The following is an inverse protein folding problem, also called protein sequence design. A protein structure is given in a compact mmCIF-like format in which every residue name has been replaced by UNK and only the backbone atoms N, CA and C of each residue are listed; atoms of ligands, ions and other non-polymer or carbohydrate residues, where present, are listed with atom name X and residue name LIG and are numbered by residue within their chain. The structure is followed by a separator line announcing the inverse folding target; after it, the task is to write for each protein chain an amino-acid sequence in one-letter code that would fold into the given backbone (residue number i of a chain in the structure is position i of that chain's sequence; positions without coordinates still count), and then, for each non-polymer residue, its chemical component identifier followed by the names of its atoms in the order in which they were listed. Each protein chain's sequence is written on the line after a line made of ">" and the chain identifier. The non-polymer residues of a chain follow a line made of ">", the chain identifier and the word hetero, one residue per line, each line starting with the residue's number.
data_IF_117172792272
#
_entry.id   IF_117172792272
#
_cell.length_a   1.000
_cell.length_b   1.000
_cell.length_c   1.000
_cell.angle_alpha   90.00
_cell.angle_beta   90.00
_cell.angle_gamma   90.00
#
_symmetry.space_group_name_H-M   'P 1'
#
loop_
_entity.id
_entity.type
_entity.pdbx_description
1 polymer ?
#
# COMPACT_ATOMS: atom_id res chain seq x y z
N UNK A 1 9.61 62.63 -28.73
CA UNK A 1 9.60 61.36 -28.61
C UNK A 1 8.20 60.77 -27.95
N UNK A 2 7.47 59.78 -28.59
CA UNK A 2 6.74 59.27 -27.37
C UNK A 2 7.48 58.09 -26.69
N UNK A 3 6.88 57.95 -25.52
CA UNK A 3 7.53 56.86 -24.57
C UNK A 3 7.67 55.56 -25.51
N UNK A 4 8.39 54.61 -25.74
CA UNK A 4 9.04 53.15 -26.29
C UNK A 4 8.71 52.79 -25.04
N UNK A 5 7.68 51.49 -25.52
CA UNK A 5 7.01 51.16 -24.82
C UNK A 5 7.69 49.77 -24.31
N UNK A 6 7.65 49.66 -22.90
CA UNK A 6 8.63 48.78 -22.02
C UNK A 6 7.83 47.15 -22.62
N UNK A 7 8.81 46.75 -23.32
CA UNK A 7 8.45 44.73 -23.40
C UNK A 7 7.83 44.41 -22.11
N UNK A 8 6.97 43.58 -22.13
CA UNK A 8 6.47 42.94 -21.21
C UNK A 8 7.27 42.38 -20.29
N UNK A 9 7.57 42.36 -18.96
CA UNK A 9 9.10 41.17 -18.45
C UNK A 9 8.28 40.27 -18.62
N UNK A 10 9.32 39.03 -19.34
CA UNK A 10 9.30 37.76 -19.64
C UNK A 10 9.04 36.93 -17.86
N UNK A 11 8.23 36.00 -18.29
CA UNK A 11 7.32 35.06 -16.81
C UNK A 11 8.74 34.99 -16.22
N UNK A 12 8.26 35.23 -14.92
CA UNK A 12 9.67 35.52 -13.98
C UNK A 12 9.41 33.87 -13.46
N UNK A 13 10.54 33.78 -13.89
CA UNK A 13 11.52 32.56 -13.75
C UNK A 13 11.82 32.04 -12.22
N UNK A 14 10.89 31.53 -11.04
CA UNK A 14 10.98 31.43 -9.65
C UNK A 14 12.39 30.58 -9.67
N UNK A 15 13.66 31.30 -9.05
CA UNK A 15 14.76 30.45 -8.84
C UNK A 15 14.78 29.25 -7.57
N UNK A 16 15.89 28.66 -7.62
CA UNK A 16 15.82 27.89 -6.22
C UNK A 16 16.04 28.71 -4.89
N UNK A 17 16.85 29.64 -4.81
CA UNK A 17 17.04 30.74 -3.93
C UNK A 17 15.70 31.51 -3.49
N UNK A 18 14.79 31.72 -4.55
CA UNK A 18 13.95 32.53 -4.39
C UNK A 18 12.83 31.49 -3.03
N UNK A 19 12.86 29.89 -3.91
CA UNK A 19 11.57 29.16 -3.07
C UNK A 19 12.57 28.86 -1.36
N UNK A 20 14.04 29.03 -1.10
CA UNK A 20 14.51 28.76 -0.15
C UNK A 20 13.97 30.16 0.98
N UNK A 21 14.08 31.26 -0.01
CA UNK A 21 13.90 32.23 0.77
C UNK A 21 12.52 32.70 1.51
N UNK A 22 11.52 31.70 0.71
CA UNK A 22 9.92 31.53 0.81
C UNK A 22 9.72 30.84 2.20
N UNK A 23 10.54 29.61 1.75
CA UNK A 23 10.77 28.44 2.77
C UNK A 23 10.80 28.80 4.14
N UNK A 24 11.98 29.84 4.08
CA UNK A 24 12.60 30.23 5.51
C UNK A 24 11.49 31.04 6.08
N UNK A 25 10.78 31.82 5.12
CA UNK A 25 10.26 33.01 5.79
C UNK A 25 9.25 32.44 6.44
N UNK A 26 8.45 31.22 6.01
CA UNK A 26 7.00 30.98 6.33
C UNK A 26 7.06 29.58 7.64
N UNK A 27 8.93 28.66 7.20
CA UNK A 27 9.53 28.23 8.43
C UNK A 27 11.04 28.67 8.95
N UNK A 28 10.59 29.23 10.27
CA UNK A 28 11.81 29.49 10.61
C UNK A 28 12.83 28.46 10.99
N UNK A 29 12.82 27.37 11.40
CA UNK A 29 13.82 26.18 11.22
C UNK A 29 14.11 25.96 10.42
N UNK A 30 14.07 26.30 8.91
CA UNK A 30 14.21 25.30 8.03
C UNK A 30 15.48 25.38 7.44
N UNK A 31 16.17 24.81 6.92
CA UNK A 31 17.96 24.31 6.79
C UNK A 31 18.44 24.54 5.74
N UNK A 32 17.20 25.12 4.40
CA UNK A 32 17.88 25.36 3.34
C UNK A 32 18.18 24.04 2.92
N UNK A 33 17.58 22.80 3.10
CA UNK A 33 17.63 21.50 3.05
C UNK A 33 17.17 20.73 1.87
N UNK A 34 16.04 21.68 1.23
CA UNK A 34 15.50 21.03 0.25
C UNK A 34 15.74 21.06 -0.95
N UNK A 35 15.50 19.71 -2.12
CA UNK A 35 16.10 19.79 -2.84
C UNK A 35 15.69 19.95 -4.31
N UNK A 36 15.64 20.18 -5.35
CA UNK A 36 14.67 20.58 -6.40
C UNK A 36 15.62 19.98 -7.80
N UNK A 37 14.41 19.45 -8.76
CA UNK A 37 15.12 18.86 -9.35
C UNK A 37 14.17 19.77 -10.71
N UNK A 38 15.19 19.78 -12.31
CA UNK A 38 14.97 21.10 -13.04
C UNK A 38 14.69 20.11 -14.43
N UNK A 39 13.91 19.94 -14.73
CA UNK A 39 13.90 19.97 -16.45
C UNK A 39 13.67 21.09 -17.68
N UNK A 40 15.02 21.27 -18.41
CA UNK A 40 14.61 22.54 -19.04
C UNK A 40 14.99 23.98 -18.27
N UNK A 41 15.23 24.30 -17.48
CA UNK A 41 15.78 24.92 -16.09
C UNK A 41 14.49 25.54 -15.45
N UNK A 42 13.31 24.74 -16.07
CA UNK A 42 11.95 25.12 -14.79
C UNK A 42 11.99 24.04 -13.77
N UNK A 43 12.09 24.24 -12.56
CA UNK A 43 11.38 23.36 -11.47
C UNK A 43 10.38 22.53 -11.35
N UNK A 44 10.53 21.38 -11.83
CA UNK A 44 9.70 19.91 -12.19
C UNK A 44 9.55 19.16 -10.77
N UNK A 45 10.96 19.23 -9.90
CA UNK A 45 10.44 18.56 -8.51
C UNK A 45 11.01 18.86 -7.68
N UNK A 46 10.76 18.80 -6.33
CA UNK A 46 10.91 19.43 -4.73
C UNK A 46 10.81 18.41 -4.21
N UNK A 47 11.70 17.92 -3.03
CA UNK A 47 11.41 17.47 -1.83
C UNK A 47 11.88 18.63 -0.74
N UNK A 48 11.09 18.39 0.47
CA UNK A 48 11.30 19.29 1.28
C UNK A 48 11.89 18.27 2.62
N UNK A 49 12.32 19.05 3.37
CA UNK A 49 12.75 18.19 5.15
C UNK A 49 12.05 19.48 5.89
N UNK A 50 11.18 18.92 6.74
CA UNK A 50 10.98 19.58 8.17
C UNK A 50 10.24 20.82 8.02
N UNK A 51 9.49 21.01 7.15
CA UNK A 51 8.70 21.92 6.38
C UNK A 51 7.52 21.71 6.68
N UNK A 52 6.54 22.72 7.56
CA UNK A 52 5.05 22.87 7.80
C UNK A 52 4.51 23.48 7.03
N UNK A 53 4.52 24.56 6.54
CA UNK A 53 4.48 25.48 5.71
C UNK A 53 4.49 25.67 4.59
N UNK A 54 4.08 24.97 2.64
CA UNK A 54 4.11 24.94 1.59
C UNK A 54 3.83 25.51 0.89
N UNK A 55 3.32 26.75 1.41
CA UNK A 55 2.95 28.28 0.63
C UNK A 55 3.48 28.96 -0.07
N UNK A 56 5.59 28.53 -0.32
CA UNK A 56 5.82 28.74 -1.33
C UNK A 56 6.33 28.03 -2.36
N UNK A 57 5.59 26.79 -2.09
CA UNK A 57 5.64 26.19 -3.37
C UNK A 57 4.38 26.53 -4.56
N UNK A 58 3.28 27.30 -4.34
CA UNK A 58 2.28 27.75 -4.89
C UNK A 58 2.59 28.36 -6.25
N UNK A 59 1.87 28.15 -7.37
CA UNK A 59 2.29 28.45 -8.59
C UNK A 59 3.24 27.58 -9.50
N UNK A 60 4.24 26.88 -8.78
CA UNK A 60 5.43 26.23 -9.25
C UNK A 60 4.68 25.34 -9.94
N UNK A 61 5.28 24.74 -11.34
CA UNK A 61 4.95 23.61 -12.33
C UNK A 61 5.52 22.03 -11.54
N UNK A 62 5.57 22.33 -10.53
CA UNK A 62 5.96 20.86 -9.63
C UNK A 62 5.46 19.73 -10.45
N UNK A 63 5.67 18.81 -11.01
CA UNK A 63 4.99 17.30 -11.61
C UNK A 63 5.50 15.96 -10.27
N UNK A 64 6.49 16.43 -9.51
CA UNK A 64 6.95 15.34 -8.34
C UNK A 64 7.03 16.29 -6.87
N UNK A 65 6.23 15.93 -5.98
CA UNK A 65 6.49 16.66 -4.59
C UNK A 65 6.79 15.59 -3.44
N UNK A 66 8.35 15.49 -2.65
CA UNK A 66 8.27 14.60 -1.97
C UNK A 66 8.24 15.20 -0.44
N UNK A 67 7.35 15.28 0.76
CA UNK A 67 6.61 16.17 1.39
C UNK A 67 7.42 15.15 2.74
N UNK A 68 7.47 13.57 2.46
CA UNK A 68 7.96 12.63 3.56
C UNK A 68 8.09 12.98 4.92
N UNK A 69 7.62 12.13 5.95
CA UNK A 69 8.04 13.01 7.27
C UNK A 69 7.77 14.53 7.59
N UNK A 70 7.39 15.48 6.66
CA UNK A 70 7.25 16.94 6.72
C UNK A 70 5.82 16.77 7.38
N UNK A 71 6.09 18.10 8.90
CA UNK A 71 4.61 18.52 9.59
C UNK A 71 3.63 19.26 8.73
N UNK A 72 3.37 18.84 7.31
CA UNK A 72 3.09 19.33 6.62
C UNK A 72 0.67 18.51 6.65
N UNK A 73 0.24 19.43 6.92
CA UNK A 73 -1.11 19.35 7.20
C UNK A 73 -2.08 20.05 6.26
N UNK A 74 -1.99 20.99 6.04
CA UNK A 74 -2.57 21.83 4.86
C UNK A 74 -1.74 21.66 3.36
N UNK A 75 -2.52 20.99 2.78
CA UNK A 75 -2.27 21.22 1.20
C UNK A 75 -3.25 21.74 0.52
N UNK A 76 -3.48 23.02 0.66
CA UNK A 76 -4.43 24.18 0.26
C UNK A 76 -3.41 24.87 -1.00
N UNK A 77 -1.99 24.63 -0.54
CA UNK A 77 -1.32 25.56 -1.52
C UNK A 77 -0.87 24.67 -3.17
N UNK A 78 -1.16 23.19 -3.16
CA UNK A 78 -1.26 22.23 -4.00
C UNK A 78 -2.24 22.54 -4.99
N UNK A 79 -3.65 23.36 -4.66
CA UNK A 79 -4.83 22.97 -5.37
C UNK A 79 -4.41 23.35 -6.31
N UNK A 80 -4.49 22.61 -7.74
CA UNK A 80 -4.82 22.85 -8.95
C UNK A 80 -3.43 22.78 -9.73
N UNK A 81 -2.64 22.26 -9.02
CA UNK A 81 -0.98 21.56 -9.52
C UNK A 81 -1.36 20.69 -10.28
N UNK A 82 -0.15 20.58 -11.62
CA UNK A 82 0.00 19.03 -12.10
C UNK A 82 0.79 17.92 -12.02
N UNK A 83 0.55 17.90 -10.47
CA UNK A 83 1.20 16.87 -9.69
C UNK A 83 0.94 15.72 -10.90
N UNK A 84 2.39 14.82 -10.74
CA UNK A 84 1.73 13.15 -10.96
C UNK A 84 2.33 12.08 -9.82
N UNK A 85 3.60 12.73 -9.08
CA UNK A 85 3.65 11.93 -8.02
C UNK A 85 3.03 13.16 -6.56
N UNK A 86 2.94 12.28 -5.49
CA UNK A 86 2.72 13.18 -4.44
C UNK A 86 3.10 12.02 -2.75
N UNK A 87 4.34 12.37 -2.15
CA UNK A 87 4.26 11.64 -0.93
C UNK A 87 4.69 12.30 0.38
N UNK A 88 3.63 11.94 0.75
CA UNK A 88 2.86 12.59 2.08
C UNK A 88 2.92 11.47 3.19
N UNK A 89 3.94 10.52 3.13
CA UNK A 89 4.08 9.58 4.06
C UNK A 89 4.92 10.31 5.13
N UNK A 90 4.32 9.80 6.45
CA UNK A 90 3.83 10.33 8.10
C UNK A 90 3.56 11.69 8.30
N UNK A 91 3.21 12.55 7.18
CA UNK A 91 2.57 14.00 6.80
C UNK A 91 1.58 13.95 8.06
N UNK A 92 0.64 14.88 9.17
CA UNK A 92 -0.45 14.96 9.49
C UNK A 92 -1.42 15.61 8.89
N UNK A 93 -1.64 15.41 7.44
CA UNK A 93 -2.83 14.89 6.40
C UNK A 93 -4.15 14.64 7.13
N UNK A 94 -4.89 15.12 7.19
CA UNK A 94 -6.67 14.56 7.39
C UNK A 94 -7.31 14.95 5.86
N UNK A 95 -7.39 16.41 5.30
CA UNK A 95 -7.79 16.40 4.26
C UNK A 95 -7.63 16.78 2.83
N UNK A 96 -7.60 15.25 1.81
CA UNK A 96 -7.61 15.26 0.53
C UNK A 96 -8.03 16.50 -0.63
N UNK A 97 -9.12 17.09 0.29
CA UNK A 97 -9.78 17.71 -1.23
C UNK A 97 -9.04 19.07 -1.80
N UNK A 98 -7.91 19.08 -1.37
CA UNK A 98 -7.00 20.12 -2.26
C UNK A 98 -6.30 19.71 -3.47
N UNK A 99 -6.73 17.88 -3.31
CA UNK A 99 -5.97 17.01 -4.07
C UNK A 99 -6.93 16.78 -5.72
N UNK A 100 -8.62 16.82 -5.38
CA UNK A 100 -9.81 16.46 -6.05
C UNK A 100 -9.41 16.70 -7.79
N UNK A 101 -9.84 16.00 -8.36
CA UNK A 101 -9.25 16.30 -9.71
C UNK A 101 -7.94 16.29 -10.24
N UNK A 102 -6.95 16.61 -9.87
CA UNK A 102 -5.54 16.38 -10.18
C UNK A 102 -5.30 14.61 -10.87
N UNK A 103 -4.10 14.70 -12.07
CA UNK A 103 -3.70 13.49 -12.86
C UNK A 103 -2.39 13.08 -11.87
N UNK A 104 -3.17 12.55 -10.46
CA UNK A 104 -1.97 11.91 -10.26
C UNK A 104 -2.19 10.11 -10.09
N UNK A 105 -0.80 9.90 -10.79
CA UNK A 105 -0.38 8.87 -10.79
C UNK A 105 0.00 7.79 -9.58
N UNK A 106 0.79 8.43 -8.51
CA UNK A 106 1.52 7.87 -7.21
C UNK A 106 1.08 8.85 -6.12
N UNK A 107 0.67 8.38 -5.11
CA UNK A 107 0.15 8.93 -3.94
C UNK A 107 0.47 7.94 -2.42
N UNK A 108 1.36 8.71 -2.14
CA UNK A 108 1.30 7.73 -0.75
C UNK A 108 1.18 8.38 0.22
N UNK A 109 0.02 8.02 1.35
CA UNK A 109 -0.27 8.36 2.39
C UNK A 109 -0.30 7.57 3.39
N UNK A 110 1.11 6.85 3.80
CA UNK A 110 1.18 5.67 4.91
C UNK A 110 1.39 6.48 5.91
N UNK A 111 0.93 5.84 7.19
CA UNK A 111 0.93 6.81 8.58
C UNK A 111 0.54 8.01 8.64
N UNK A 112 -0.24 8.50 7.55
CA UNK A 112 -1.23 10.11 7.84
C UNK A 112 -2.60 9.49 8.63
N UNK A 113 -3.18 10.61 8.93
CA UNK A 113 -4.54 10.54 9.58
C UNK A 113 -6.00 10.61 8.35
N UNK A 114 -5.68 10.62 7.15
CA UNK A 114 -6.50 10.23 6.07
C UNK A 114 -7.52 9.39 6.77
N UNK A 115 -8.96 9.45 6.12
CA UNK A 115 -9.75 8.75 6.49
C UNK A 115 -10.86 9.15 5.60
N UNK A 116 -11.02 10.41 4.39
CA UNK A 116 -12.02 10.04 3.63
C UNK A 116 -10.73 10.06 2.02
N UNK A 117 -11.47 9.03 1.39
CA UNK A 117 -10.56 9.25 0.16
C UNK A 117 -11.91 9.61 -0.97
N UNK A 118 -13.05 10.04 -0.85
CA UNK A 118 -13.65 10.71 -1.81
C UNK A 118 -12.86 11.58 -2.56
N UNK A 119 -12.07 12.63 -2.44
CA UNK A 119 -11.53 13.12 -3.23
C UNK A 119 -10.79 12.42 -4.38
N UNK A 120 -10.28 11.57 -4.22
CA UNK A 120 -9.51 10.68 -5.26
C UNK A 120 -10.72 9.80 -6.32
N UNK A 121 -11.94 10.00 -6.07
CA UNK A 121 -12.44 9.06 -6.79
C UNK A 121 -12.47 9.08 -8.07
N UNK A 122 -11.95 8.61 -9.29
CA UNK A 122 -12.31 8.61 -11.01
C UNK A 122 -10.70 8.79 -11.08
N UNK A 123 -9.65 9.29 -9.88
CA UNK A 123 -8.70 10.03 -10.37
C UNK A 123 -7.43 8.72 -11.28
N UNK A 124 -6.49 9.26 -11.99
CA UNK A 124 -5.68 7.96 -13.03
C UNK A 124 -4.55 7.50 -12.22
N UNK A 125 -5.02 7.23 -10.51
CA UNK A 125 -3.52 6.42 -9.88
C UNK A 125 -3.46 5.28 -9.73
N UNK A 126 -2.73 4.72 -9.44
CA UNK A 126 -1.94 3.60 -10.23
C UNK A 126 -1.31 2.98 -8.90
N UNK A 127 -0.38 3.65 -8.33
CA UNK A 127 0.38 3.74 -7.21
C UNK A 127 -0.24 4.52 -5.80
N UNK A 128 -1.54 3.63 -5.26
CA UNK A 128 -1.99 4.38 -3.95
C UNK A 128 -1.17 3.55 -2.31
N UNK A 129 -0.46 4.23 -2.00
CA UNK A 129 -0.05 3.73 -0.54
C UNK A 129 -0.51 4.38 0.57
N UNK A 130 -1.03 3.63 1.28
CA UNK A 130 -2.49 4.35 2.56
C UNK A 130 -2.39 3.39 3.63
N UNK A 131 -1.28 2.22 4.09
CA UNK A 131 -1.07 1.49 5.28
C UNK A 131 -1.12 2.51 6.40
N UNK A 132 -1.63 1.68 7.64
CA UNK A 132 -1.73 2.78 8.75
C UNK A 132 -1.99 3.97 8.93
N UNK A 133 -3.27 4.12 8.05
CA UNK A 133 -4.18 5.37 7.70
C UNK A 133 -5.72 4.51 8.89
N UNK A 134 -6.12 6.00 9.14
CA UNK A 134 -7.43 5.63 9.75
C UNK A 134 -8.93 5.60 8.83
N UNK A 135 -8.86 5.08 7.34
CA UNK A 135 -9.60 4.83 6.28
C UNK A 135 -10.31 3.28 6.48
N UNK A 136 -11.93 3.33 7.05
CA UNK A 136 -12.98 2.34 6.36
C UNK A 136 -13.37 2.09 5.50
N UNK A 137 -13.68 3.44 4.49
CA UNK A 137 -14.48 2.93 3.38
C UNK A 137 -13.41 3.26 2.12
N UNK A 138 -13.57 2.34 1.13
CA UNK A 138 -12.79 1.91 -0.02
C UNK A 138 -13.04 2.54 -1.16
N UNK A 139 -14.73 2.81 -1.05
CA UNK A 139 -16.28 3.01 -2.19
C UNK A 139 -15.63 3.73 -3.23
N UNK A 140 -14.47 5.04 -2.26
CA UNK A 140 -13.97 6.02 -3.90
C UNK A 140 -13.41 5.37 -4.57
N UNK A 141 -12.80 3.91 -4.37
CA UNK A 141 -11.66 3.01 -5.59
C UNK A 141 -12.01 2.43 -6.54
N UNK A 142 -13.63 1.99 -6.83
CA UNK A 142 -14.29 1.57 -7.16
C UNK A 142 -13.93 2.20 -9.12
N UNK A 143 -13.36 1.18 -9.63
CA UNK A 143 -13.00 1.22 -10.91
C UNK A 143 -11.53 1.55 -11.07
N UNK A 144 -11.15 1.57 -10.44
CA UNK A 144 -9.56 2.28 -10.21
C UNK A 144 -8.59 1.90 -11.12
N UNK A 145 -7.95 1.98 -11.34
CA UNK A 145 -7.21 0.98 -12.35
C UNK A 145 -5.37 0.85 -11.55
N UNK A 146 -5.77 0.41 -10.11
CA UNK A 146 -4.64 -0.33 -8.98
C UNK A 146 -4.32 -1.62 -9.71
N UNK A 147 -3.50 -1.96 -9.56
CA UNK A 147 -2.92 -3.77 -9.87
C UNK A 147 -2.57 -4.23 -8.51
N UNK A 148 -2.57 -3.45 -7.22
CA UNK A 148 -1.75 -3.61 -6.21
C UNK A 148 -3.01 -2.89 -4.88
N UNK A 149 -3.13 -3.19 -4.27
CA UNK A 149 -4.07 -2.97 -3.11
C UNK A 149 -3.39 -3.30 -1.29
N UNK A 150 -2.74 -2.17 -1.20
CA UNK A 150 -2.28 -2.49 0.38
C UNK A 150 -3.09 -1.77 1.61
N UNK A 151 -4.17 -2.42 2.50
CA UNK A 151 -4.83 -1.93 3.45
C UNK A 151 -4.44 -2.09 5.02
N UNK A 152 -3.00 -2.51 4.71
CA UNK A 152 -2.47 -3.26 6.02
C UNK A 152 -2.30 -1.95 7.19
N UNK A 153 -2.97 -2.76 8.12
CA UNK A 153 -3.29 -1.70 9.49
C UNK A 153 -4.60 -0.41 9.20
N UNK A 154 -5.37 -0.32 8.20
CA UNK A 154 -6.50 -0.03 8.26
C UNK A 154 -7.81 -0.34 9.32
N UNK A 155 -8.81 0.43 8.77
CA UNK A 155 -10.33 0.11 9.35
C UNK A 155 -11.08 -0.23 8.54
N UNK A 156 -10.59 -1.04 7.16
CA UNK A 156 -11.53 -1.39 6.35
C UNK A 156 -12.34 -3.00 6.76
N UNK A 157 -13.32 -3.01 6.30
CA UNK A 157 -14.18 -4.59 7.28
C UNK A 157 -14.44 -5.33 6.03
N UNK A 158 -14.78 -4.50 4.67
CA UNK A 158 -15.49 -5.14 3.76
C UNK A 158 -14.50 -5.21 1.98
N UNK A 159 -14.14 -5.89 1.33
CA UNK A 159 -14.08 -6.31 0.36
C UNK A 159 -14.90 -5.82 -0.89
N UNK A 160 -16.03 -5.55 -0.53
CA UNK A 160 -17.37 -5.54 -1.73
C UNK A 160 -17.25 -4.92 -3.07
N UNK A 161 -16.01 -4.12 -3.26
CA UNK A 161 -15.57 -3.29 -4.52
C UNK A 161 -14.73 -4.16 -5.13
N UNK A 162 -13.70 -4.85 -4.76
CA UNK A 162 -12.48 -5.63 -5.03
C UNK A 162 -12.06 -6.17 -6.08
N UNK A 163 -13.41 -6.88 -6.60
CA UNK A 163 -13.66 -7.07 -7.49
C UNK A 163 -14.25 -6.20 -9.25
N UNK A 164 -14.25 -4.96 -8.97
CA UNK A 164 -13.91 -4.13 -9.92
C UNK A 164 -12.66 -3.43 -10.29
N UNK A 165 -11.86 -3.90 -9.40
CA UNK A 165 -10.04 -3.74 -10.03
C UNK A 165 -9.15 -4.08 -10.13
N UNK A 166 -8.48 -4.52 -11.05
CA UNK A 166 -7.55 -5.09 -11.59
C UNK A 166 -6.49 -5.84 -11.11
N UNK A 167 -6.44 -6.24 -9.66
CA UNK A 167 -5.56 -6.29 -8.93
C UNK A 167 -4.97 -7.49 -9.11
N UNK A 168 -3.63 -7.60 -8.84
CA UNK A 168 -2.94 -8.84 -9.00
C UNK A 168 -2.16 -8.82 -7.51
N UNK A 169 -1.85 -7.76 -6.70
CA UNK A 169 -2.07 -7.82 -5.32
C UNK A 169 -2.92 -7.55 -4.46
N UNK A 170 -3.13 -8.44 -3.17
CA UNK A 170 -3.52 -7.79 -2.59
C UNK A 170 -3.58 -8.21 -1.12
N UNK A 171 -2.91 -7.26 0.13
CA UNK A 171 -2.31 -7.65 1.32
C UNK A 171 -3.83 -6.31 2.30
N UNK A 172 -4.15 -7.31 3.32
CA UNK A 172 -5.22 -6.76 4.27
C UNK A 172 -4.43 -7.24 5.56
N UNK A 173 -3.50 -7.64 5.94
CA UNK A 173 -2.68 -7.99 6.81
C UNK A 173 -3.74 -6.83 8.43
N UNK A 174 -3.79 -7.34 10.06
CA UNK A 174 -3.98 -6.72 10.44
C UNK A 174 -5.62 -5.58 10.28
N UNK A 175 -6.37 -6.32 9.54
CA UNK A 175 -7.84 -5.61 9.20
C UNK A 175 -8.54 -6.55 10.18
N UNK A 176 -9.88 -6.02 10.35
CA UNK A 176 -10.94 -6.84 10.64
C UNK A 176 -11.82 -7.25 9.82
N UNK A 177 -11.53 -7.65 8.12
CA UNK A 177 -11.81 -8.81 7.17
C UNK A 177 -11.73 -9.91 7.28
N UNK A 178 -13.24 -10.42 7.43
CA UNK A 178 -13.62 -11.85 7.82
C UNK A 178 -14.03 -12.37 6.67
N UNK A 179 -14.46 -11.63 5.38
CA UNK A 179 -15.38 -12.33 4.34
C UNK A 179 -14.41 -12.71 2.86
N UNK A 180 -13.92 -13.65 2.41
CA UNK A 180 -13.77 -13.60 1.37
C UNK A 180 -13.97 -13.62 -0.03
N UNK A 181 -15.18 -13.80 0.02
CA UNK A 181 -16.32 -14.28 -1.03
C UNK A 181 -16.03 -13.08 -2.72
N UNK A 182 -15.77 -11.49 -1.94
CA UNK A 182 -15.48 -10.30 -3.25
C UNK A 182 -14.44 -11.60 -4.48
N UNK A 183 -13.52 -11.99 -3.43
CA UNK A 183 -12.30 -12.50 -4.24
C UNK A 183 -12.42 -13.55 -5.58
N UNK A 184 -13.09 -14.37 -5.22
CA UNK A 184 -14.05 -14.94 -5.83
C UNK A 184 -13.81 -14.90 -7.60
N UNK A 185 -13.06 -16.16 -8.21
CA UNK A 185 -12.46 -15.55 -9.71
C UNK A 185 -11.34 -14.71 -10.32
N UNK A 186 -11.01 -13.28 -8.95
CA UNK A 186 -10.16 -12.94 -9.24
C UNK A 186 -8.86 -13.13 -9.97
N UNK A 187 -8.06 -12.88 -10.76
CA UNK A 187 -6.60 -13.49 -11.12
C UNK A 187 -5.48 -12.72 -10.18
N UNK A 188 -5.54 -12.65 -9.06
CA UNK A 188 -4.35 -12.29 -8.01
C UNK A 188 -3.38 -13.57 -8.21
N UNK A 189 -2.58 -12.70 -7.84
CA UNK A 189 -0.95 -13.90 -7.53
C UNK A 189 -0.75 -13.55 -6.43
N UNK A 190 -1.20 -12.76 -5.58
CA UNK A 190 -0.52 -12.63 -4.07
C UNK A 190 -1.33 -12.02 -2.89
N UNK A 191 -1.77 -12.97 -2.26
CA UNK A 191 -2.73 -12.12 -1.26
C UNK A 191 -2.14 -12.82 0.10
N UNK A 192 -2.14 -11.65 1.16
CA UNK A 192 -1.87 -11.59 2.74
C UNK A 192 -3.17 -11.13 3.19
N UNK A 193 -3.72 -12.10 4.15
CA UNK A 193 -4.44 -11.92 5.05
C UNK A 193 -4.21 -12.58 6.74
N UNK A 194 -2.62 -12.23 6.50
CA UNK A 194 -2.13 -12.34 8.11
C UNK A 194 -2.60 -11.43 8.78
N UNK A 195 -2.59 -12.04 10.27
CA UNK A 195 -3.25 -11.18 11.69
C UNK A 195 -4.87 -10.98 11.36
N UNK A 196 -6.11 -11.58 10.54
CA UNK A 196 -7.00 -11.72 9.98
C UNK A 196 -7.99 -12.56 10.81
N UNK A 197 -9.08 -11.92 11.11
CA UNK A 197 -10.28 -13.00 11.67
C UNK A 197 -10.32 -14.27 10.67
N UNK A 198 -10.14 -14.05 9.32
CA UNK A 198 -10.62 -14.97 8.38
C UNK A 198 -10.39 -16.34 8.43
N UNK A 199 -11.54 -17.48 8.40
CA UNK A 199 -11.41 -18.71 8.80
C UNK A 199 -12.21 -19.74 7.86
N UNK A 200 -12.67 -18.83 6.61
CA UNK A 200 -13.12 -19.78 5.44
C UNK A 200 -12.02 -19.65 4.08
N UNK A 201 -11.78 -20.47 3.54
CA UNK A 201 -11.00 -20.24 2.39
C UNK A 201 -11.75 -20.92 0.59
N UNK A 202 -12.79 -21.17 1.30
CA UNK A 202 -13.99 -22.14 0.30
C UNK A 202 -14.13 -21.19 -0.93
N UNK A 203 -13.87 -19.61 -0.86
CA UNK A 203 -13.87 -18.31 -1.96
C UNK A 203 -13.03 -18.35 -2.85
N UNK A 204 -11.47 -19.53 -2.44
CA UNK A 204 -10.45 -19.42 -2.99
C UNK A 204 -10.37 -20.67 -3.91
N UNK A 205 -11.12 -21.37 -3.72
CA UNK A 205 -11.02 -22.94 -4.45
C UNK A 205 -10.42 -22.31 -6.27
N UNK A 206 -9.76 -23.24 -6.07
CA UNK A 206 -9.08 -23.00 -8.00
C UNK A 206 -8.45 -21.67 -8.43
N UNK A 207 -8.41 -20.63 -7.46
CA UNK A 207 -7.75 -19.79 -7.85
C UNK A 207 -6.20 -20.29 -8.40
N UNK A 208 -5.56 -19.23 -8.97
CA UNK A 208 -3.89 -19.05 -9.66
C UNK A 208 -3.19 -18.29 -9.09
N UNK A 209 -3.14 -17.70 -7.58
CA UNK A 209 -2.50 -17.42 -7.41
C UNK A 209 -1.44 -17.94 -6.57
N UNK A 210 -0.04 -17.26 -6.78
CA UNK A 210 1.31 -17.86 -6.59
C UNK A 210 1.44 -18.09 -5.21
N UNK A 211 1.11 -16.93 -4.21
CA UNK A 211 1.73 -16.58 -2.84
C UNK A 211 0.79 -16.30 -2.06
N UNK A 212 0.59 -17.08 -0.96
CA UNK A 212 -0.67 -16.57 0.26
C UNK A 212 0.37 -17.03 1.58
N UNK A 213 0.11 -15.36 2.53
CA UNK A 213 -0.04 -15.36 3.66
C UNK A 213 -0.90 -15.66 4.25
N UNK A 214 -1.19 -16.87 5.49
CA UNK A 214 -2.33 -16.55 6.13
C UNK A 214 -1.88 -16.97 7.69
N UNK A 215 -0.27 -16.52 8.18
CA UNK A 215 -0.20 -16.91 9.63
C UNK A 215 -0.75 -15.69 10.52
N UNK A 216 -0.94 -16.46 11.48
CA UNK A 216 -2.02 -15.83 12.64
C UNK A 216 -3.82 -15.47 12.15
N UNK A 217 -3.96 -16.24 11.23
CA UNK A 217 -5.53 -16.18 10.96
C UNK A 217 -6.14 -17.04 11.81
N UNK A 218 -7.85 -17.13 11.46
CA UNK A 218 -8.89 -18.02 12.23
C UNK A 218 -8.70 -19.64 11.37
N UNK A 219 -7.91 -19.32 9.98
CA UNK A 219 -7.91 -20.90 9.32
C UNK A 219 -7.20 -22.33 9.69
N UNK A 220 -8.39 -22.73 10.06
CA UNK A 220 -8.30 -24.29 10.16
C UNK A 220 -8.29 -25.79 9.38
N UNK A 221 -8.36 -24.91 8.18
CA UNK A 221 -8.49 -25.86 7.04
C UNK A 221 -8.12 -26.06 5.87
N UNK A 222 -7.01 -26.37 5.32
CA UNK A 222 -6.48 -26.10 4.38
C UNK A 222 -7.20 -27.09 2.82
N UNK A 223 -8.28 -27.52 3.32
CA UNK A 223 -8.47 -28.67 1.93
C UNK A 223 -8.81 -27.52 0.73
N UNK A 224 -9.46 -25.98 1.01
CA UNK A 224 -10.07 -25.45 -0.30
C UNK A 224 -8.55 -25.11 -0.75
N UNK A 225 -7.55 -25.16 -0.55
CA UNK A 225 -6.45 -25.14 -1.45
C UNK A 225 -5.31 -26.32 -2.20
N UNK A 226 -6.42 -27.55 -2.10
CA UNK A 226 -5.80 -28.70 -2.89
C UNK A 226 -5.79 -28.58 -4.36
N UNK A 227 -4.58 -28.52 -4.90
CA UNK A 227 -4.75 -28.37 -6.61
C UNK A 227 -4.29 -27.43 -6.60
N UNK A 228 -4.10 -26.18 -5.91
CA UNK A 228 -3.85 -24.67 -6.45
C UNK A 228 -2.22 -25.00 -6.50
N UNK A 229 -1.78 -24.10 -7.63
CA UNK A 229 -0.40 -24.02 -7.95
C UNK A 229 0.71 -22.87 -7.28
N UNK A 230 0.37 -23.40 -5.97
CA UNK A 230 1.03 -22.07 -5.07
C UNK A 230 2.73 -22.37 -4.77
N UNK A 231 2.92 -21.16 -4.89
CA UNK A 231 4.47 -21.53 -4.40
C UNK A 231 5.15 -21.22 -3.38
N UNK A 232 4.38 -20.21 -2.88
CA UNK A 232 4.46 -19.44 -1.34
C UNK A 232 3.44 -20.18 -0.17
N UNK A 233 3.75 -20.42 0.76
CA UNK A 233 2.63 -20.42 1.68
C UNK A 233 3.24 -20.57 3.28
N UNK A 234 2.74 -18.96 3.83
CA UNK A 234 3.12 -18.96 5.07
C UNK A 234 1.89 -18.86 5.71
N UNK A 235 1.90 -19.23 6.64
CA UNK A 235 1.10 -20.15 7.69
C UNK A 235 1.26 -20.61 9.45
N UNK A 236 0.15 -21.13 9.92
CA UNK A 236 0.42 -20.96 11.31
C UNK A 236 -0.05 -22.30 11.72
N UNK A 237 1.31 -23.45 11.70
CA UNK A 237 0.69 -24.85 11.52
C UNK A 237 0.34 -25.29 12.43
N UNK A 238 0.51 -24.77 13.73
CA UNK A 238 -0.16 -25.33 15.02
C UNK A 238 -1.38 -24.69 15.16
N UNK A 239 -2.37 -24.06 14.13
CA UNK A 239 -3.62 -23.81 13.99
C UNK A 239 -4.75 -24.64 13.09
N UNK A 240 -3.91 -25.58 11.95
CA UNK A 240 -4.15 -26.99 10.84
C UNK A 240 -5.03 -27.56 11.63
N UNK A 241 -5.69 -28.16 11.59
CA UNK A 241 -6.86 -29.47 12.05
C UNK A 241 -6.72 -30.41 11.10
N UNK A 242 -7.35 -29.88 9.45
CA UNK A 242 -7.29 -30.32 8.15
C UNK A 242 -6.56 -29.49 7.17
N UNK A 243 -6.15 -30.76 5.95
CA UNK A 243 -5.49 -30.43 4.86
C UNK A 243 -3.80 -30.28 5.18
N UNK A 244 -3.15 -30.89 6.52
CA UNK A 244 -1.65 -30.61 6.27
C UNK A 244 -1.53 -31.71 4.97
N UNK A 245 -1.98 -32.79 4.52
CA UNK A 245 -1.74 -33.46 3.63
C UNK A 245 -1.42 -33.16 2.45
N UNK A 246 -2.87 -32.42 1.81
CA UNK A 246 -2.82 -31.39 0.81
C UNK A 246 -2.24 -30.07 0.33
N UNK A 247 -1.30 -29.81 1.71
CA UNK A 247 -0.24 -28.93 1.39
C UNK A 247 1.55 -29.50 1.25
N UNK A 248 1.41 -30.49 1.86
CA UNK A 248 2.43 -31.93 1.72
C UNK A 248 2.61 -32.47 0.43
N UNK A 249 1.27 -32.41 -0.40
CA UNK A 249 1.51 -33.17 -1.18
C UNK A 249 1.18 -32.42 -2.29
N UNK A 250 1.38 -31.03 -2.47
CA UNK A 250 1.58 -30.06 -3.30
C UNK A 250 2.68 -29.90 -4.18
N UNK A 251 2.93 -30.42 -5.43
CA UNK A 251 4.31 -30.45 -6.30
C UNK A 251 4.84 -28.91 -6.57
N UNK A 252 4.06 -28.18 -6.29
CA UNK A 252 4.35 -26.47 -6.88
C UNK A 252 4.99 -26.29 -5.67
N UNK A 253 4.99 -25.68 -4.39
CA UNK A 253 5.10 -25.26 -3.34
C UNK A 253 6.48 -25.49 -3.62
N UNK A 254 7.41 -23.93 -3.09
CA UNK A 254 8.54 -24.14 -3.01
C UNK A 254 9.17 -23.86 -1.91
N UNK A 255 8.58 -22.60 -1.30
CA UNK A 255 8.68 -21.80 0.42
C UNK A 255 7.83 -22.32 0.74
N UNK A 256 7.72 -22.49 2.64
CA UNK A 256 6.73 -22.49 3.26
C UNK A 256 7.64 -22.27 4.72
N UNK A 257 6.48 -21.51 5.42
CA UNK A 257 7.09 -20.77 6.80
C UNK A 257 6.01 -19.91 7.46
N UNK A 258 6.50 -19.71 8.83
CA UNK A 258 5.58 -19.19 9.46
C UNK A 258 5.80 -17.45 9.49
N UNK A 259 6.42 -17.04 9.07
CA UNK A 259 6.37 -15.42 8.67
C UNK A 259 7.49 -15.59 7.53
N UNK A 260 7.92 -14.05 6.85
CA UNK A 260 8.46 -13.89 5.96
C UNK A 260 10.03 -14.18 6.39
N UNK A 261 10.52 -13.88 7.43
CA UNK A 261 12.01 -14.45 7.87
C UNK A 261 11.60 -15.75 8.39
N UNK A 262 11.49 -16.41 7.80
CA UNK A 262 11.47 -18.13 8.18
C UNK A 262 10.66 -18.91 7.31
N UNK A 263 10.69 -18.19 6.02
CA UNK A 263 10.80 -18.99 4.53
C UNK A 263 12.23 -20.21 4.50
N UNK A 264 11.14 -21.20 3.90
CA UNK A 264 12.54 -22.23 3.64
C UNK A 264 12.26 -23.09 2.45
N UNK A 265 13.06 -23.73 2.29
CA UNK A 265 12.46 -24.81 1.38
C UNK A 265 11.27 -26.00 1.80
N UNK A 266 10.65 -26.30 0.95
CA UNK A 266 9.53 -27.02 1.52
C UNK A 266 10.03 -28.72 2.46
N UNK A 267 11.12 -28.77 1.46
CA UNK A 267 11.26 -30.19 2.21
C UNK A 267 12.11 -30.07 3.68
N UNK A 268 12.68 -29.04 3.60
CA UNK A 268 13.63 -28.24 4.62
C UNK A 268 12.18 -28.00 5.59
N UNK A 269 11.53 -27.53 5.38
CA UNK A 269 10.11 -27.07 6.49
C UNK A 269 9.59 -28.25 6.92
N UNK A 270 9.32 -29.54 6.33
CA UNK A 270 8.93 -30.79 6.62
C UNK A 270 9.44 -31.74 7.49
N UNK A 271 11.19 -31.75 7.62
CA UNK A 271 11.71 -32.23 7.84
C UNK A 271 12.21 -31.74 9.18
N UNK A 272 11.22 -30.37 9.90
CA UNK A 272 11.48 -29.48 10.91
C UNK A 272 10.45 -29.98 11.70
N UNK A 273 9.14 -29.95 10.85
CA UNK A 273 7.95 -30.16 11.62
C UNK A 273 7.85 -31.50 11.29
N UNK A 274 8.32 -32.46 10.80
CA UNK A 274 8.06 -34.07 11.49
C UNK A 274 9.16 -33.90 12.97
N UNK A 275 10.34 -33.53 12.65
CA UNK A 275 11.01 -33.79 13.93
C UNK A 275 10.71 -33.15 14.72
N UNK A 276 9.67 -32.28 15.35
CA UNK A 276 8.84 -31.56 16.07
C UNK A 276 7.23 -32.23 16.29
N UNK A 277 6.88 -33.25 16.01
CA UNK A 277 6.08 -33.76 16.71
C UNK A 277 5.83 -34.77 17.81
N UNK A 278 4.96 -34.91 18.68
CA UNK A 278 5.22 -35.35 19.48
C UNK A 278 5.38 -37.39 18.75
N UNK A 279 6.09 -38.07 19.48
CA UNK A 279 6.19 -39.52 19.44
C UNK A 279 5.00 -40.20 19.27
N UNK A 280 4.81 -40.94 18.45
CA UNK A 280 3.92 -41.81 18.65
C UNK A 280 3.32 -42.41 20.53
N UNK A 281 2.57 -42.09 20.80
CA UNK A 281 2.15 -42.77 22.35
C UNK A 281 2.55 -44.40 21.71
N UNK A 282 3.24 -44.98 22.26
CA UNK A 282 3.57 -46.56 21.97
C UNK A 282 1.82 -47.20 22.96
N UNK A 283 1.20 -47.68 22.30
CA UNK A 283 0.10 -48.56 22.75
C UNK A 283 0.24 -49.38 23.33
N UNK A 284 0.76 -49.62 24.77
CA UNK A 284 1.07 -50.74 25.76
C UNK A 284 -0.15 -51.87 25.29
N UNK A 285 0.33 -53.04 24.31
CA UNK A 285 -0.34 -54.03 24.26
C UNK A 285 -0.29 -54.89 25.65
N UNK A 286 -1.93 -54.54 26.31
CA UNK A 286 -2.03 -55.33 27.56
C UNK A 286 -2.48 -57.02 26.73
N UNK A 287 -1.24 -57.74 27.39
CA UNK A 287 -1.58 -59.23 27.76
C UNK A 287 -2.62 -59.65 28.17
#
# INVERSE_FOLDING_TARGET
>A
DPPVPVAPAGPVIISEQDIHERLKKDNPDYQNNAEFGKEKGIIISAKLIGVEDISALKALKLQFLDLMNCPVSDLSPLKGMDLQYLDLTHCPVTDLSPLKGMKLQELYLEGSFVSDLSPLQGMPIRILRMEHTPVSDISPLEGMPLNQLNLFDTKVKSLGLVNTLPLKTLWIPSTEITDLSPLKGMLLESLDIQDTKVADLSPLRGMQFLRLNLANSAVTDLTPLKGMPLQRLIFTPANITKGMDVIRENPTIQGLGTSFETVKAADEFWKEYDAAQPAPKHQKSEN
#
